data_IF_390167112797
#
_entry.id   IF_390167112797
#
_cell.length_a   1.000
_cell.length_b   1.000
_cell.length_c   1.000
_cell.angle_alpha   90.00
_cell.angle_beta   90.00
_cell.angle_gamma   90.00
#
_symmetry.space_group_name_H-M   'P 1'
#
loop_
_entity.id
_entity.type
_entity.pdbx_description
1 polymer ?
#
# COMPACT_ATOMS: atom_id res chain seq x y z
N UNK A 1 -3.70 -15.53 -16.64
CA UNK A 1 -3.50 -14.75 -15.61
C UNK A 1 -4.08 -13.11 -15.87
N UNK A 2 -4.16 -11.75 -15.20
CA UNK A 2 -4.76 -10.90 -15.90
C UNK A 2 -3.67 -10.05 -16.40
N UNK A 3 -3.81 -9.54 -17.60
CA UNK A 3 -2.86 -8.24 -18.07
C UNK A 3 -2.76 -6.92 -17.64
N UNK A 4 -3.81 -6.32 -16.65
CA UNK A 4 -3.93 -5.24 -16.58
C UNK A 4 -3.18 -5.52 -15.18
N UNK A 5 -2.28 -3.72 -14.76
CA UNK A 5 -1.78 -3.40 -13.43
C UNK A 5 -0.50 -3.51 -13.15
N UNK A 6 0.00 -4.18 -14.04
CA UNK A 6 1.11 -5.09 -13.95
C UNK A 6 2.77 -3.78 -13.96
N UNK A 7 3.64 -4.11 -12.88
CA UNK A 7 4.40 -3.12 -13.09
C UNK A 7 5.73 -3.90 -14.07
N UNK A 8 5.56 -2.45 -15.13
CA UNK A 8 6.68 -3.25 -15.93
C UNK A 8 8.64 -2.48 -16.18
N UNK A 9 8.40 -1.30 -15.07
CA UNK A 9 9.86 -0.92 -14.75
C UNK A 9 9.72 -0.76 -13.06
N UNK A 10 10.53 -1.29 -12.83
CA UNK A 10 11.02 -1.16 -11.70
C UNK A 10 11.50 -0.27 -10.47
N UNK A 11 11.91 1.06 -11.61
CA UNK A 11 11.98 2.09 -11.57
C UNK A 11 11.48 3.34 -11.45
N UNK A 12 10.28 2.78 -12.08
CA UNK A 12 9.51 4.29 -12.34
C UNK A 12 8.70 4.43 -11.19
N UNK A 13 8.05 5.54 -10.95
CA UNK A 13 6.84 5.70 -9.97
C UNK A 13 5.67 5.24 -10.21
N UNK A 14 5.24 4.90 -9.33
CA UNK A 14 3.73 4.25 -9.62
C UNK A 14 2.54 5.13 -8.48
N UNK A 15 1.61 4.70 -8.66
CA UNK A 15 0.10 4.94 -7.72
C UNK A 15 -0.36 3.66 -7.90
N UNK A 16 -0.84 3.45 -6.56
CA UNK A 16 -1.29 1.89 -6.18
C UNK A 16 -2.31 2.80 -5.14
N UNK A 17 -3.60 1.49 -5.51
CA UNK A 17 -4.83 1.66 -4.67
C UNK A 17 -4.92 -0.10 -4.63
N UNK A 18 -4.64 -0.10 -2.68
CA UNK A 18 -5.00 -1.39 -2.40
C UNK A 18 -5.95 -1.34 -1.84
N UNK A 19 -7.31 -3.04 -1.65
CA UNK A 19 -8.40 -2.14 -1.20
C UNK A 19 -8.92 -3.92 -0.25
N UNK A 20 -9.49 -3.95 0.49
CA UNK A 20 -10.11 -4.44 1.97
C UNK A 20 -10.86 -5.69 0.36
N UNK A 21 -10.98 -6.86 0.96
CA UNK A 21 -12.06 -7.53 0.18
C UNK A 21 -13.66 -7.59 1.36
N UNK A 22 -14.12 -7.54 0.56
CA UNK A 22 -15.32 -7.04 0.33
C UNK A 22 -15.89 -5.61 1.03
N UNK A 23 -14.71 -4.97 0.48
CA UNK A 23 -15.12 -3.62 0.75
C UNK A 23 -14.97 -2.87 2.20
N UNK A 24 -14.81 -4.26 3.33
CA UNK A 24 -15.10 -4.09 4.86
C UNK A 24 -13.85 -2.94 5.06
N UNK A 25 -14.16 -2.69 6.40
CA UNK A 25 -13.88 -1.45 7.09
C UNK A 25 -13.10 -1.86 8.03
N UNK A 26 -11.87 -2.08 7.40
CA UNK A 26 -10.73 -3.06 8.54
C UNK A 26 -10.13 -2.18 9.26
N UNK A 27 -9.93 -0.79 8.15
CA UNK A 27 -8.92 0.31 8.62
C UNK A 27 -9.39 1.34 9.82
N UNK A 28 -10.54 1.19 9.94
CA UNK A 28 -11.13 1.93 11.15
C UNK A 28 -10.14 2.08 12.96
N UNK A 29 -10.02 0.83 12.66
CA UNK A 29 -9.59 0.07 14.03
C UNK A 29 -7.96 0.84 13.95
N UNK A 30 -7.34 1.71 14.57
CA UNK A 30 -5.90 2.00 14.57
C UNK A 30 -4.88 0.80 14.84
N UNK A 31 -5.13 -0.53 15.55
CA UNK A 31 -4.16 -1.04 15.44
C UNK A 31 -3.95 -2.11 13.88
N UNK A 32 -5.14 -2.17 12.93
CA UNK A 32 -4.68 -2.43 11.48
C UNK A 32 -4.04 -1.50 11.12
N UNK A 33 -4.12 -0.53 11.20
CA UNK A 33 -3.08 0.96 10.51
C UNK A 33 -2.07 0.76 11.23
N UNK A 34 -1.94 0.70 12.34
CA UNK A 34 -0.45 0.93 12.61
C UNK A 34 0.46 -0.55 12.21
N UNK A 35 -0.08 -1.83 12.27
CA UNK A 35 0.41 -2.71 11.03
C UNK A 35 0.97 -2.63 9.89
N UNK A 36 -0.19 -1.79 9.15
CA UNK A 36 0.52 -1.39 7.48
C UNK A 36 1.92 -0.59 7.49
N UNK A 37 1.25 0.57 8.40
CA UNK A 37 2.73 1.80 8.73
C UNK A 37 3.59 0.61 8.77
N UNK A 38 4.10 0.45 9.79
CA UNK A 38 5.03 -0.75 10.75
C UNK A 38 5.79 -1.58 9.48
N UNK A 39 4.90 -1.76 8.24
CA UNK A 39 5.00 -2.74 7.43
C UNK A 39 5.90 -1.92 6.20
N UNK A 40 4.77 -0.77 5.91
CA UNK A 40 5.81 0.28 5.12
C UNK A 40 7.21 0.79 5.74
N UNK A 41 7.51 1.36 7.04
CA UNK A 41 8.50 1.03 7.46
C UNK A 41 9.65 0.75 7.27
N UNK A 42 9.45 -0.92 7.87
CA UNK A 42 10.24 -2.02 7.44
C UNK A 42 10.47 -2.28 6.03
N UNK A 43 9.57 -2.08 5.27
CA UNK A 43 10.33 -2.09 3.63
C UNK A 43 10.83 -1.01 3.27
N UNK A 44 10.49 0.13 3.42
CA UNK A 44 11.51 1.15 3.48
C UNK A 44 13.00 0.71 3.60
N UNK A 45 12.93 0.49 5.15
CA UNK A 45 14.38 0.08 5.77
C UNK A 45 15.33 -1.13 4.99
N UNK A 46 14.19 -2.21 4.83
CA UNK A 46 15.01 -3.77 4.86
C UNK A 46 14.60 -4.13 3.29
N UNK A 47 13.64 -3.67 2.40
CA UNK A 47 13.32 -4.11 1.19
C UNK A 47 13.75 -3.02 0.29
N UNK A 48 14.31 -1.66 0.53
CA UNK A 48 14.55 -0.81 -0.04
C UNK A 48 13.23 0.05 -1.05
N UNK A 49 12.46 0.02 -0.50
CA UNK A 49 10.89 0.24 -0.88
C UNK A 49 10.47 1.73 -0.83
N UNK A 50 10.92 2.67 -2.30
CA UNK A 50 10.98 4.58 -2.03
C UNK A 50 9.29 4.49 -1.90
N UNK A 51 8.59 5.00 -0.76
CA UNK A 51 7.72 5.54 -0.06
C UNK A 51 7.64 6.85 -0.38
N UNK A 52 6.64 7.49 -1.40
CA UNK A 52 6.71 8.94 -1.55
C UNK A 52 5.79 9.91 -0.21
N UNK A 53 4.43 9.20 -0.67
CA UNK A 53 3.17 9.47 0.35
C UNK A 53 2.43 8.17 -0.15
N UNK A 54 1.76 8.60 0.85
CA UNK A 54 0.85 7.40 1.27
C UNK A 54 -0.98 7.74 2.76
N UNK A 55 -2.14 7.35 2.07
CA UNK A 55 -3.04 7.67 3.19
C UNK A 55 -3.74 6.16 3.03
N UNK A 56 -4.36 6.09 4.50
CA UNK A 56 -4.97 4.95 5.14
C UNK A 56 -6.23 5.32 4.95
N UNK A 57 -7.23 4.74 4.45
CA UNK A 57 -8.81 5.36 4.30
C UNK A 57 -9.60 4.10 4.99
N UNK A 58 -10.88 4.14 5.22
CA UNK A 58 -11.15 2.78 6.17
C UNK A 58 -11.06 1.56 5.62
N UNK A 59 -11.79 1.57 4.12
CA UNK A 59 -11.37 0.02 3.64
C UNK A 59 -10.29 -0.46 2.14
N UNK A 60 -9.63 1.12 2.33
CA UNK A 60 -8.47 1.13 1.01
C UNK A 60 -7.13 1.78 1.58
N UNK A 61 -5.94 1.59 0.54
CA UNK A 61 -4.85 2.55 0.53
C UNK A 61 -4.57 2.75 -0.82
N UNK A 62 -4.24 4.05 -0.72
CA UNK A 62 -3.24 4.49 -1.75
C UNK A 62 -1.86 5.20 -1.21
N UNK A 63 -0.72 4.45 -2.38
CA UNK A 63 0.48 4.98 -2.20
C UNK A 63 1.29 5.42 -3.66
N UNK A 64 2.07 6.23 -3.37
CA UNK A 64 3.07 6.48 -4.60
C UNK A 64 4.38 5.83 -4.11
N UNK A 65 4.82 4.95 -4.94
CA UNK A 65 6.05 4.05 -4.46
C UNK A 65 6.67 3.64 -5.74
#
# INVERSE_FOLDING_TARGET
>A
MSEAWKIRDQHALYFLTMRVVFWLDVFTRQAYRDIIIESLQYCREKKHLEVFAYVVMSNHLHLIV
#
